data_IF_210864998496
#
_entry.id   IF_210864998496
#
_cell.length_a   1.000
_cell.length_b   1.000
_cell.length_c   1.000
_cell.angle_alpha   90.00
_cell.angle_beta   90.00
_cell.angle_gamma   90.00
#
_symmetry.space_group_name_H-M   'P 1'
#
loop_
_entity.id
_entity.type
_entity.pdbx_description
1 polymer ?
#
# COMPACT_ATOMS: atom_id res chain seq x y z
N UNK A 1 -3.16 -10.45 -17.87
CA UNK A 1 -3.88 -9.15 -18.18
C UNK A 1 -3.96 -8.95 -19.62
N UNK A 2 -3.21 -9.51 -20.85
CA UNK A 2 -3.29 -9.66 -22.25
C UNK A 2 -4.62 -10.57 -22.55
N UNK A 3 -4.47 -11.92 -21.79
CA UNK A 3 -5.48 -13.22 -21.99
C UNK A 3 -6.70 -12.51 -21.62
N UNK A 4 -6.45 -11.87 -20.23
CA UNK A 4 -8.13 -11.32 -19.60
C UNK A 4 -8.66 -10.47 -20.90
N UNK A 5 -7.51 -9.53 -20.81
CA UNK A 5 -8.54 -8.37 -21.42
C UNK A 5 -9.15 -8.81 -22.95
N UNK A 6 -8.24 -10.14 -23.33
CA UNK A 6 -9.13 -10.76 -24.72
C UNK A 6 -10.46 -11.22 -24.50
N UNK A 7 -10.45 -12.34 -23.09
CA UNK A 7 -11.42 -12.68 -22.82
C UNK A 7 -12.73 -11.75 -22.68
N UNK A 8 -12.27 -10.09 -21.99
CA UNK A 8 -13.12 -8.48 -21.96
C UNK A 8 -13.52 -8.62 -23.51
N UNK A 9 -13.24 -8.89 -24.65
CA UNK A 9 -13.54 -8.86 -25.76
C UNK A 9 -12.92 -7.32 -26.04
N UNK A 10 -11.66 -7.06 -25.44
CA UNK A 10 -11.14 -5.92 -25.96
C UNK A 10 -9.66 -5.75 -27.04
N UNK A 11 -9.69 -5.05 -27.95
CA UNK A 11 -8.90 -5.29 -29.06
C UNK A 11 -7.68 -5.75 -29.21
N UNK A 12 -7.24 -6.74 -29.84
CA UNK A 12 -5.99 -7.51 -29.37
C UNK A 12 -4.97 -6.30 -29.22
N UNK A 13 -4.73 -5.42 -30.03
CA UNK A 13 -4.02 -4.35 -29.96
C UNK A 13 -3.55 -3.59 -28.79
N UNK A 14 -5.15 -3.35 -28.35
CA UNK A 14 -5.46 -2.42 -26.90
C UNK A 14 -4.91 -3.62 -25.79
N UNK A 15 -5.36 -4.74 -26.07
CA UNK A 15 -4.89 -6.05 -25.01
C UNK A 15 -3.64 -6.09 -24.74
N UNK A 16 -2.55 -6.30 -26.06
CA UNK A 16 -1.05 -6.16 -25.53
C UNK A 16 -0.35 -5.22 -24.90
N UNK A 17 -0.85 -3.90 -25.74
CA UNK A 17 -0.53 -2.78 -24.53
C UNK A 17 -0.81 -2.67 -23.09
N UNK A 18 -1.74 -2.69 -23.26
CA UNK A 18 -2.52 -2.76 -21.46
C UNK A 18 -1.44 -3.99 -20.47
N UNK A 19 -0.56 -5.03 -21.50
CA UNK A 19 -0.37 -5.74 -20.52
C UNK A 19 1.65 -5.23 -20.69
N UNK A 20 1.40 -4.96 -21.78
CA UNK A 20 2.88 -4.24 -21.72
C UNK A 20 2.87 -3.08 -20.80
N UNK A 21 2.25 -2.09 -20.91
CA UNK A 21 2.20 -0.51 -19.53
C UNK A 21 2.01 -1.33 -18.36
N UNK A 22 1.43 -2.50 -17.68
CA UNK A 22 1.49 -3.26 -16.76
C UNK A 22 2.42 -4.17 -16.11
N UNK A 23 3.31 -4.71 -17.08
CA UNK A 23 4.35 -5.48 -17.06
C UNK A 23 5.54 -4.19 -16.51
N UNK A 24 5.47 -2.98 -17.48
CA UNK A 24 6.73 -2.18 -17.06
C UNK A 24 6.52 -1.35 -15.86
N UNK A 25 5.03 -0.86 -15.49
CA UNK A 25 4.69 -0.14 -14.51
C UNK A 25 4.84 -1.20 -13.10
N UNK A 26 4.43 -2.24 -13.05
CA UNK A 26 5.48 -3.27 -12.19
C UNK A 26 6.38 -3.56 -11.62
N UNK A 27 6.90 -3.36 -12.80
CA UNK A 27 8.78 -3.82 -13.02
C UNK A 27 9.34 -2.63 -12.39
N UNK A 28 9.10 -1.55 -12.90
CA UNK A 28 9.29 -0.03 -11.86
C UNK A 28 9.32 -0.26 -11.01
N UNK A 29 7.60 -0.31 -10.01
CA UNK A 29 7.77 -0.61 -8.80
C UNK A 29 8.63 -1.44 -7.90
N UNK A 30 8.71 -2.36 -8.40
CA UNK A 30 9.98 -3.47 -7.83
C UNK A 30 11.31 -2.74 -8.22
N UNK A 31 11.75 -2.11 -8.41
CA UNK A 31 13.19 -1.42 -8.92
C UNK A 31 13.10 -0.64 -7.76
N UNK A 32 11.94 0.76 -7.63
CA UNK A 32 11.82 1.49 -6.63
C UNK A 32 11.83 0.99 -5.49
N UNK A 33 11.22 0.07 -5.14
CA UNK A 33 11.00 -0.57 -3.82
C UNK A 33 12.27 -1.63 -3.44
N UNK A 34 12.88 -2.04 -4.13
CA UNK A 34 14.07 -2.90 -3.95
C UNK A 34 15.03 -1.77 -3.53
N UNK A 35 15.49 -1.19 -4.13
CA UNK A 35 16.54 0.24 -4.14
C UNK A 35 15.98 0.78 -2.91
N UNK A 36 14.80 1.31 -3.02
CA UNK A 36 14.89 2.25 -1.70
C UNK A 36 14.74 1.80 0.10
N UNK A 37 14.09 0.71 -0.47
CA UNK A 37 13.78 -0.04 1.16
C UNK A 37 15.33 -0.27 2.42
N UNK A 38 16.40 -0.58 1.35
CA UNK A 38 17.27 -1.04 2.32
C UNK A 38 17.62 0.84 2.92
N UNK A 39 17.73 1.51 2.50
CA UNK A 39 17.94 2.69 2.21
C UNK A 39 17.20 3.49 3.80
N UNK A 40 16.12 3.09 3.58
CA UNK A 40 14.87 3.38 4.62
C UNK A 40 15.28 2.58 5.91
N UNK A 41 15.41 1.40 5.35
CA UNK A 41 15.30 0.93 7.18
C UNK A 41 16.24 1.08 7.93
N UNK A 42 17.96 1.43 6.76
CA UNK A 42 19.02 1.73 7.47
C UNK A 42 18.73 2.97 8.71
N UNK A 43 18.47 4.17 7.68
CA UNK A 43 17.97 5.19 8.70
C UNK A 43 16.66 4.94 9.77
N UNK A 44 15.40 4.50 9.54
CA UNK A 44 14.97 4.21 10.75
C UNK A 44 15.42 3.29 11.76
N UNK A 45 16.36 1.95 11.46
CA UNK A 45 17.31 1.43 12.70
C UNK A 45 18.49 2.75 13.23
N UNK A 46 18.41 3.59 12.32
CA UNK A 46 19.51 4.71 13.37
C UNK A 46 18.66 5.57 14.20
N UNK A 47 17.40 5.94 13.47
CA UNK A 47 16.27 6.43 14.40
C UNK A 47 16.06 5.95 15.48
N UNK A 48 15.79 4.62 15.32
CA UNK A 48 15.21 4.31 16.67
C UNK A 48 16.47 4.07 17.91
N UNK A 49 17.76 3.75 17.16
CA UNK A 49 18.80 3.58 18.13
C UNK A 49 19.47 4.82 18.55
N UNK A 50 18.98 6.13 18.13
CA UNK A 50 19.55 7.23 18.48
C UNK A 50 18.57 8.10 19.84
N UNK A 51 17.24 7.59 19.19
CA UNK A 51 15.82 8.02 20.20
C UNK A 51 16.07 7.79 21.08
N UNK A 52 16.53 6.51 21.89
CA UNK A 52 16.96 5.95 22.48
C UNK A 52 15.39 4.71 23.09
N UNK A 53 14.14 4.43 21.99
CA UNK A 53 13.34 3.50 21.87
C UNK A 53 13.81 2.19 20.93
N UNK A 54 13.93 1.92 22.73
CA UNK A 54 14.25 -0.04 22.38
C UNK A 54 12.87 -0.59 21.93
N UNK A 55 12.86 -0.66 20.62
CA UNK A 55 11.89 -1.35 19.73
C UNK A 55 12.85 -2.27 18.78
N UNK A 56 12.28 -3.35 18.80
CA UNK A 56 12.72 -4.39 17.74
C UNK A 56 12.22 -3.70 16.54
N UNK A 57 12.95 -3.38 15.51
CA UNK A 57 12.75 -2.61 14.06
C UNK A 57 13.02 -4.63 13.19
N UNK A 58 11.48 -4.27 12.98
CA UNK A 58 11.10 -6.09 12.10
C UNK A 58 10.76 -5.14 10.63
N UNK A 59 11.58 -5.90 9.78
CA UNK A 59 11.00 -5.66 8.42
C UNK A 59 9.95 -6.37 8.16
N UNK A 60 8.60 -6.23 7.95
CA UNK A 60 6.90 -6.70 8.06
C UNK A 60 6.43 -6.11 6.46
N UNK A 61 7.39 -5.71 5.71
CA UNK A 61 7.43 -5.37 3.99
C UNK A 61 6.86 -6.16 3.50
N UNK A 62 6.07 -5.56 2.25
CA UNK A 62 4.95 -6.62 0.91
C UNK A 62 6.20 -7.76 0.87
N UNK A 63 7.37 -7.77 0.40
CA UNK A 63 8.33 -8.82 0.37
C UNK A 63 8.24 -9.87 1.37
N UNK A 64 9.19 -9.22 2.16
CA UNK A 64 8.97 -10.18 3.25
C UNK A 64 7.58 -11.53 3.62
N UNK A 65 6.73 -10.30 3.95
CA UNK A 65 5.32 -10.65 4.05
C UNK A 65 4.73 -11.54 3.11
N UNK A 66 5.19 -11.66 1.58
CA UNK A 66 4.65 -12.01 0.72
C UNK A 66 5.50 -13.60 0.43
N UNK A 67 6.87 -13.21 0.50
CA UNK A 67 7.72 -14.59 0.63
C UNK A 67 7.16 -15.44 1.84
N UNK A 68 6.94 -15.15 3.45
CA UNK A 68 6.39 -16.15 4.25
C UNK A 68 4.99 -16.33 3.82
N UNK A 69 3.90 -15.47 3.44
CA UNK A 69 2.87 -15.93 2.53
C UNK A 69 2.85 -17.20 2.05
N UNK A 70 3.33 -17.21 0.43
CA UNK A 70 3.51 -17.85 -0.20
C UNK A 70 3.97 -19.06 -0.01
N UNK A 71 5.06 -19.09 0.29
CA UNK A 71 6.21 -19.63 1.07
C UNK A 71 5.35 -20.77 2.40
N UNK A 72 4.27 -19.91 2.83
CA UNK A 72 3.56 -20.87 3.92
C UNK A 72 2.54 -21.93 3.43
N UNK A 73 2.33 -23.40 3.99
CA UNK A 73 1.37 -24.47 3.46
C UNK A 73 -0.25 -23.57 3.73
N UNK A 74 -0.38 -22.99 4.80
CA UNK A 74 -1.84 -22.18 5.15
C UNK A 74 -1.68 -21.40 4.26
N UNK A 75 -1.09 -20.38 4.12
CA UNK A 75 -0.82 -19.40 3.13
C UNK A 75 -1.45 -19.79 1.96
N UNK A 76 -1.10 -21.00 1.11
CA UNK A 76 -1.03 -21.61 -0.31
C UNK A 76 -2.57 -21.77 -0.12
N UNK A 77 -2.85 -23.01 1.21
CA UNK A 77 -4.56 -23.71 1.03
C UNK A 77 -5.34 -22.67 0.95
N UNK A 78 -4.99 -21.46 2.09
CA UNK A 78 -5.80 -20.13 1.57
C UNK A 78 -5.83 -19.17 0.61
N UNK A 79 -5.04 -19.37 -0.32
CA UNK A 79 -5.23 -18.71 -1.90
C UNK A 79 -5.38 -19.70 -2.33
N UNK A 80 -6.33 -20.62 -2.58
CA UNK A 80 -6.78 -21.54 -3.37
C UNK A 80 -8.70 -21.09 -2.82
N UNK A 81 -8.95 -21.68 -1.43
CA UNK A 81 -9.62 -21.62 -0.73
C UNK A 81 -10.10 -20.38 -0.89
N UNK A 82 -9.68 -19.27 -0.29
CA UNK A 82 -9.82 -18.21 -0.09
C UNK A 82 -10.82 -17.58 -1.43
N UNK A 83 -10.35 -17.72 -2.62
CA UNK A 83 -10.55 -17.74 -4.10
C UNK A 83 -11.66 -17.57 -4.45
N UNK A 84 -12.25 -19.04 -4.18
CA UNK A 84 -13.06 -19.79 -4.44
C UNK A 84 -13.88 -19.13 -3.60
N UNK A 85 -14.03 -18.59 -2.18
CA UNK A 85 -15.25 -18.22 -1.23
C UNK A 85 -15.06 -16.60 -1.91
N UNK A 86 -14.34 -16.41 -2.20
CA UNK A 86 -14.57 -14.86 -2.75
C UNK A 86 -15.40 -15.21 -4.28
N UNK A 87 -15.35 -15.98 -4.79
CA UNK A 87 -16.50 -15.92 -6.17
C UNK A 87 -17.61 -16.45 -5.83
N UNK A 88 -17.90 -17.37 -4.80
CA UNK A 88 -19.04 -17.94 -4.13
C UNK A 88 -20.12 -16.81 -3.36
N UNK A 89 -19.09 -16.10 -2.62
CA UNK A 89 -19.92 -14.55 -2.19
C UNK A 89 -20.57 -13.87 -2.65
N UNK A 90 -19.79 -13.76 -4.18
CA UNK A 90 -19.96 -13.05 -4.94
C UNK A 90 -21.23 -13.20 -6.16
N UNK A 91 -21.17 -14.33 -6.66
CA UNK A 91 -22.02 -14.91 -7.36
C UNK A 91 -23.54 -15.33 -6.63
N UNK A 92 -23.46 -15.59 -5.19
CA UNK A 92 -24.62 -15.92 -4.52
C UNK A 92 -25.33 -14.53 -4.10
N UNK A 93 -24.56 -13.37 -4.37
CA UNK A 93 -25.04 -12.16 -3.87
C UNK A 93 -24.94 -11.41 -2.13
N UNK A 94 -24.10 -12.33 -1.94
CA UNK A 94 -23.72 -11.88 -0.52
C UNK A 94 -22.96 -10.37 -0.55
N UNK A 95 -21.93 -10.30 -1.69
CA UNK A 95 -21.62 -9.18 -2.02
C UNK A 95 -21.55 -8.26 -3.11
N UNK A 96 -21.81 -7.39 -3.57
CA UNK A 96 -21.78 -6.38 -4.36
C UNK A 96 -20.07 -6.36 -4.89
N UNK A 97 -19.23 -6.65 -4.21
CA UNK A 97 -17.64 -6.06 -4.41
C UNK A 97 -17.26 -7.57 -4.93
N UNK A 98 -16.61 -7.17 -6.43
CA UNK A 98 -15.87 -8.47 -6.63
C UNK A 98 -14.24 -8.89 -6.67
N UNK A 99 -13.74 -9.06 -5.52
CA UNK A 99 -12.72 -8.88 -4.56
C UNK A 99 -11.36 -9.66 -6.00
N UNK A 100 -11.78 -10.67 -6.46
CA UNK A 100 -11.15 -11.54 -7.12
C UNK A 100 -10.01 -11.47 -8.28
N UNK A 101 -10.89 -9.56 -8.71
CA UNK A 101 -10.20 -8.48 -9.39
C UNK A 101 -8.71 -8.51 -9.35
N UNK A 102 -8.24 -8.69 -8.14
CA UNK A 102 -6.72 -7.91 -7.32
C UNK A 102 -6.39 -8.89 -7.25
N UNK A 103 -5.96 -10.18 -7.74
CA UNK A 103 -5.45 -11.52 -6.74
C UNK A 103 -4.06 -11.01 -5.79
N UNK A 104 -3.68 -9.77 -5.74
CA UNK A 104 -2.30 -9.35 -4.92
C UNK A 104 -3.56 -9.29 -3.06
N UNK A 105 -4.73 -8.40 -3.34
CA UNK A 105 -5.16 -8.81 -1.80
C UNK A 105 -5.38 -9.73 -1.34
N UNK A 106 -5.20 -10.89 -1.63
CA UNK A 106 -5.41 -12.17 -1.10
C UNK A 106 -3.81 -12.29 -0.38
N UNK A 107 -2.41 -11.34 -0.25
CA UNK A 107 -1.78 -11.88 0.02
C UNK A 107 -1.64 -11.10 1.49
N UNK A 108 -2.86 -9.95 1.45
CA UNK A 108 -2.59 -9.33 3.37
C UNK A 108 -3.64 -9.97 4.02
N UNK A 109 -4.76 -11.01 2.81
CA UNK A 109 -5.51 -12.48 4.42
C UNK A 109 -4.15 -13.26 4.85
N UNK A 110 -3.71 -13.81 3.83
CA UNK A 110 -2.32 -14.60 3.89
C UNK A 110 -1.39 -14.72 4.72
N UNK A 111 -1.16 -13.40 4.89
CA UNK A 111 -0.13 -12.84 5.92
C UNK A 111 -0.69 -12.74 7.06
N UNK A 112 -2.12 -12.91 7.95
CA UNK A 112 -2.69 -12.97 8.81
C UNK A 112 -2.40 -14.60 9.11
N UNK A 113 -3.26 -15.23 8.73
CA UNK A 113 -2.81 -16.67 8.69
C UNK A 113 -1.68 -17.49 8.90
N UNK A 114 -1.01 -16.94 8.39
CA UNK A 114 0.71 -17.47 8.24
C UNK A 114 1.35 -17.21 9.35
N UNK A 115 1.07 -15.75 10.18
CA UNK A 115 1.83 -15.11 11.38
C UNK A 115 1.03 -16.38 12.29
N UNK A 116 -0.19 -16.02 12.64
CA UNK A 116 -0.92 -17.02 13.56
C UNK A 116 -0.61 -18.44 13.18
N UNK A 117 -0.54 -19.39 12.29
CA UNK A 117 0.30 -20.64 12.12
C UNK A 117 2.00 -20.60 12.49
N UNK A 118 2.83 -19.91 12.47
CA UNK A 118 4.10 -19.69 13.31
C UNK A 118 3.81 -19.49 15.25
N UNK A 119 2.80 -19.32 15.26
CA UNK A 119 2.54 -18.62 16.83
C UNK A 119 2.35 -19.78 17.38
N UNK A 120 0.51 -19.96 16.86
CA UNK A 120 0.02 -21.24 17.27
C UNK A 120 0.09 -22.82 17.31
N UNK A 121 0.89 -22.90 16.14
CA UNK A 121 1.07 -24.05 15.11
C UNK A 121 -0.08 -24.78 14.89
N UNK A 122 -1.39 -23.92 14.58
CA UNK A 122 -2.49 -24.45 14.72
C UNK A 122 -3.66 -24.21 13.13
N UNK A 123 -3.46 -24.97 12.45
CA UNK A 123 -3.56 -24.80 10.85
C UNK A 123 -5.68 -24.73 10.96
N UNK A 124 -6.31 -24.85 12.06
CA UNK A 124 -7.75 -24.28 12.06
C UNK A 124 -7.74 -22.91 12.35
N UNK A 125 -7.14 -22.74 13.20
CA UNK A 125 -7.15 -21.04 13.75
C UNK A 125 -6.48 -20.19 12.65
N UNK A 126 -5.59 -20.62 11.91
CA UNK A 126 -4.69 -20.01 10.93
C UNK A 126 -5.56 -19.41 9.86
N UNK A 127 -6.31 -20.40 8.94
CA UNK A 127 -6.73 -20.43 8.62
C UNK A 127 -8.53 -19.95 8.55
N UNK A 128 -9.06 -20.06 9.52
CA UNK A 128 -10.13 -19.02 10.25
C UNK A 128 -9.91 -17.54 10.72
N UNK A 129 -8.47 -17.04 10.83
CA UNK A 129 -8.45 -15.71 10.76
C UNK A 129 -7.78 -15.10 9.40
N UNK A 130 -7.60 -16.12 8.19
CA UNK A 130 -7.09 -15.94 7.10
C UNK A 130 -8.46 -15.28 6.60
N UNK A 131 -9.81 -16.05 6.67
CA UNK A 131 -11.32 -16.04 6.05
C UNK A 131 -11.99 -14.64 6.81
N UNK A 132 -11.24 -14.82 8.24
CA UNK A 132 -11.57 -13.64 9.17
C UNK A 132 -11.78 -12.02 8.54
N UNK A 133 -10.36 -11.99 8.28
CA UNK A 133 -9.56 -11.22 7.29
C UNK A 133 -10.01 -10.91 6.21
N UNK A 134 -10.54 -11.98 4.99
CA UNK A 134 -11.41 -11.65 3.62
C UNK A 134 -12.42 -10.95 4.66
N UNK A 135 -13.31 -11.46 5.17
CA UNK A 135 -14.89 -11.40 5.07
C UNK A 135 -14.88 -10.02 5.65
N UNK A 136 -13.91 -9.51 7.05
CA UNK A 136 -14.34 -8.24 7.27
C UNK A 136 -13.92 -7.13 6.43
N UNK A 137 -12.38 -7.68 5.74
CA UNK A 137 -12.55 -6.36 4.39
C UNK A 137 -13.22 -6.50 3.57
N UNK A 138 -14.18 -7.82 3.26
CA UNK A 138 -15.10 -7.15 2.25
C UNK A 138 -16.11 -6.29 3.02
N UNK A 139 -16.61 -6.94 3.67
CA UNK A 139 -17.67 -5.57 4.52
C UNK A 139 -17.30 -4.19 4.88
N UNK A 140 -16.15 -3.86 5.03
CA UNK A 140 -15.86 -2.53 4.85
C UNK A 140 -15.74 -2.36 3.83
N UNK A 141 -15.06 -2.67 2.80
CA UNK A 141 -15.05 -2.38 1.12
C UNK A 141 -16.21 -2.21 0.36
N UNK A 142 -17.63 -2.39 0.98
CA UNK A 142 -19.01 -2.35 0.77
C UNK A 142 -19.51 -1.34 1.38
N UNK A 143 -19.22 -0.88 2.88
CA UNK A 143 -19.22 0.19 3.54
C UNK A 143 -18.92 1.63 3.06
N UNK A 144 -17.56 1.11 2.07
CA UNK A 144 -16.83 2.56 1.83
C UNK A 144 -17.30 2.53 0.19
N UNK A 145 -17.70 1.90 -0.30
CA UNK A 145 -17.66 1.94 -1.67
C UNK A 145 -18.51 3.47 -2.41
N UNK A 146 -19.32 3.67 -1.99
CA UNK A 146 -20.20 4.79 -2.74
C UNK A 146 -19.32 6.37 -1.60
N UNK A 147 -18.58 6.20 -0.97
CA UNK A 147 -17.96 7.53 -0.73
C UNK A 147 -16.18 7.58 -1.12
N UNK A 148 -15.86 6.09 -1.55
CA UNK A 148 -14.79 5.84 -2.51
C UNK A 148 -15.14 6.31 -4.01
N UNK A 149 -16.17 6.01 -4.23
CA UNK A 149 -16.77 6.12 -5.84
C UNK A 149 -16.85 7.51 -6.26
N UNK A 150 -17.54 8.14 -5.19
CA UNK A 150 -17.94 9.53 -5.26
C UNK A 150 -16.12 10.67 -5.11
N UNK A 151 -15.40 10.45 -4.20
CA UNK A 151 -14.39 11.16 -3.71
C UNK A 151 -13.56 10.93 -5.65
N UNK A 152 -13.09 9.54 -5.52
CA UNK A 152 -12.46 9.63 -6.96
C UNK A 152 -12.97 10.11 -8.45
N UNK A 153 -14.56 9.95 -8.55
CA UNK A 153 -15.10 10.12 -9.39
C UNK A 153 -14.94 8.99 -10.30
N UNK A 154 -14.45 7.60 -9.80
CA UNK A 154 -14.89 6.71 -10.68
C UNK A 154 -15.66 5.51 -10.16
N UNK A 155 -16.96 5.31 -11.02
CA UNK A 155 -17.87 4.72 -10.88
C UNK A 155 -17.84 3.09 -10.41
N UNK A 156 -18.71 2.44 -9.49
CA UNK A 156 -18.49 1.00 -9.25
C UNK A 156 -17.13 0.87 -9.01
N UNK A 157 -16.56 1.18 -8.10
CA UNK A 157 -15.10 1.33 -7.50
C UNK A 157 -14.95 1.14 -5.86
N UNK A 158 -14.50 0.21 -5.45
CA UNK A 158 -13.94 0.44 -4.17
C UNK A 158 -12.22 0.33 -3.74
N UNK A 159 -12.26 0.02 -2.64
CA UNK A 159 -10.71 -0.63 -1.73
C UNK A 159 -10.87 -1.64 -1.47
N UNK A 160 -10.38 -2.67 -1.52
CA UNK A 160 -10.31 -3.99 -0.63
C UNK A 160 -8.98 -4.40 -0.29
N UNK A 161 -8.01 -3.85 -0.22
CA UNK A 161 -6.57 -3.69 0.31
C UNK A 161 -6.68 -4.21 1.85
N UNK A 162 -6.71 -5.30 2.42
CA UNK A 162 -6.92 -5.30 3.74
C UNK A 162 -5.50 -4.39 4.49
N UNK A 163 -4.92 -3.63 4.57
CA UNK A 163 -3.46 -2.71 4.83
C UNK A 163 -4.56 -0.76 4.95
N UNK A 164 -5.23 -1.16 3.93
CA UNK A 164 -5.94 0.50 3.80
C UNK A 164 -7.34 0.55 4.33
N UNK A 165 -7.83 -0.87 4.59
CA UNK A 165 -9.55 -1.16 4.78
C UNK A 165 -9.38 -0.84 6.14
N UNK A 166 -8.38 -1.22 6.91
CA UNK A 166 -8.38 -0.85 8.42
C UNK A 166 -8.41 0.65 8.95
N UNK A 167 -8.20 0.96 8.27
CA UNK A 167 -8.35 2.63 8.98
C UNK A 167 -9.93 3.38 8.42
N UNK A 168 -10.69 2.34 7.33
CA UNK A 168 -11.81 3.07 7.25
C UNK A 168 -12.73 2.77 8.25
N UNK A 169 -12.85 2.15 9.31
CA UNK A 169 -13.23 2.33 10.77
C UNK A 169 -13.27 3.68 11.30
N UNK A 170 -11.98 4.17 11.62
CA UNK A 170 -11.48 5.47 12.47
C UNK A 170 -12.23 6.10 11.86
N UNK A 171 -12.06 6.16 10.25
CA UNK A 171 -12.28 7.30 9.64
C UNK A 171 -13.49 7.90 9.19
N UNK A 172 -14.55 6.32 9.46
CA UNK A 172 -15.92 7.14 9.64
C UNK A 172 -16.09 7.32 11.40
N UNK A 173 -15.79 6.69 12.10
CA UNK A 173 -16.48 7.41 13.58
C UNK A 173 -15.41 8.96 13.65
N UNK A 174 -14.29 9.15 13.11
CA UNK A 174 -13.84 10.98 13.00
C UNK A 174 -14.67 11.45 12.30
N UNK A 175 -14.94 10.75 11.14
CA UNK A 175 -15.99 11.65 9.63
C UNK A 175 -16.89 12.97 10.26
N UNK A 176 -17.98 12.53 11.21
CA UNK A 176 -18.38 13.99 12.24
C UNK A 176 -17.43 14.97 12.65
N UNK A 177 -16.24 14.76 13.40
CA UNK A 177 -15.59 15.56 13.69
C UNK A 177 -14.73 16.72 12.57
N UNK A 178 -14.46 15.41 11.72
CA UNK A 178 -14.00 16.24 10.97
C UNK A 178 -14.61 17.52 10.08
N UNK A 179 -15.89 16.69 9.78
CA UNK A 179 -16.72 18.18 9.26
C UNK A 179 -17.28 19.05 10.24
N UNK A 180 -17.14 19.15 11.66
CA UNK A 180 -17.11 19.97 12.29
C UNK A 180 -16.08 20.94 12.14
N UNK A 181 -14.83 20.67 12.21
CA UNK A 181 -13.85 21.23 12.13
C UNK A 181 -13.22 21.54 10.89
N UNK A 182 -14.23 21.88 9.77
CA UNK A 182 -13.97 21.92 8.43
C UNK A 182 -13.23 21.77 7.30
N UNK A 183 -12.61 20.31 7.78
CA UNK A 183 -11.34 19.52 7.08
C UNK A 183 -12.49 19.31 5.46
N UNK A 184 -13.84 18.90 5.78
CA UNK A 184 -14.18 18.49 4.46
C UNK A 184 -14.04 20.03 3.37
N UNK A 185 -13.89 20.50 3.80
CA UNK A 185 -13.54 21.97 2.81
C UNK A 185 -12.13 22.03 2.59
N UNK A 186 -11.24 20.88 2.82
CA UNK A 186 -10.34 21.59 2.43
C UNK A 186 -9.82 20.42 1.29
N UNK A 187 -9.37 21.24 0.40
CA UNK A 187 -8.74 20.73 -0.91
C UNK A 187 -7.19 20.09 -0.85
N UNK A 188 -7.08 18.88 -0.47
CA UNK A 188 -5.60 18.76 -0.28
C UNK A 188 -5.15 17.39 -1.58
N UNK A 189 -5.78 17.65 -2.56
CA UNK A 189 -5.29 17.39 -3.94
C UNK A 189 -3.97 17.38 -3.89
N UNK A 190 -2.90 16.60 -4.41
CA UNK A 190 -1.57 17.38 -5.02
C UNK A 190 -1.92 18.48 -5.76
N UNK A 191 -2.93 18.71 -6.69
CA UNK A 191 -2.61 19.70 -7.42
C UNK A 191 -2.95 21.35 -6.44
N UNK A 192 -3.84 20.82 -5.75
CA UNK A 192 -4.34 22.16 -5.11
C UNK A 192 -3.00 22.87 -4.19
N UNK A 193 -2.39 21.49 -3.70
CA UNK A 193 -1.13 21.61 -2.70
C UNK A 193 -0.24 22.54 -3.23
N UNK A 194 -0.15 21.88 -4.58
CA UNK A 194 0.96 22.29 -5.84
C UNK A 194 0.92 24.06 -5.42
N UNK A 195 -0.53 24.11 -6.51
CA UNK A 195 -1.01 25.70 -6.40
C UNK A 195 -1.29 26.52 -5.19
N UNK A 196 -1.51 26.00 -3.65
CA UNK A 196 -1.12 27.18 -2.62
C UNK A 196 0.11 27.30 -2.19
N UNK A 197 0.74 25.99 -2.34
CA UNK A 197 2.54 26.20 -1.57
C UNK A 197 3.46 26.21 -2.73
N UNK A 198 3.46 26.43 -4.39
CA UNK A 198 3.75 26.61 -5.09
C UNK A 198 5.24 25.63 -5.28
N UNK A 199 6.39 25.60 -5.15
CA UNK A 199 7.49 24.70 -5.28
C UNK A 199 7.57 23.82 -3.95
N UNK A 200 7.02 24.54 -3.25
CA UNK A 200 7.02 23.74 -1.66
C UNK A 200 5.65 22.54 -1.56
N UNK A 201 4.85 22.51 -2.64
CA UNK A 201 3.86 21.51 -3.36
C UNK A 201 4.25 20.68 -3.91
N UNK A 202 5.78 20.46 -4.14
CA UNK A 202 6.05 19.56 -5.31
C UNK A 202 6.55 18.74 -4.96
N UNK A 203 6.36 17.04 -5.57
CA UNK A 203 6.95 15.73 -4.89
C UNK A 203 8.18 15.84 -4.79
N UNK A 204 8.85 16.36 -5.61
CA UNK A 204 10.36 16.59 -4.95
C UNK A 204 10.72 17.35 -4.07
N UNK A 205 10.38 18.45 -3.54
CA UNK A 205 10.59 19.52 -2.79
C UNK A 205 10.22 18.99 -1.56
N UNK A 206 8.87 18.26 -1.52
CA UNK A 206 8.31 17.35 0.03
C UNK A 206 8.92 16.12 -0.21
N UNK A 207 9.59 15.24 -1.10
CA UNK A 207 10.56 14.68 -0.57
C UNK A 207 12.00 15.04 -0.10
N UNK A 208 12.44 16.00 -0.74
CA UNK A 208 14.00 16.67 0.39
C UNK A 208 13.39 17.07 1.77
N UNK A 209 12.26 17.97 2.01
CA UNK A 209 12.03 18.11 3.26
C UNK A 209 11.69 17.15 4.23
N UNK A 210 11.10 15.99 3.85
CA UNK A 210 10.76 14.84 4.70
C UNK A 210 11.57 14.20 4.85
N UNK A 211 12.97 14.09 3.80
CA UNK A 211 14.35 13.27 3.68
C UNK A 211 15.20 14.28 4.75
N UNK A 212 15.39 15.30 4.81
CA UNK A 212 16.08 16.00 5.84
C UNK A 212 15.73 15.50 7.50
N UNK A 213 14.55 15.76 7.46
CA UNK A 213 13.29 15.80 8.75
C UNK A 213 14.09 14.32 9.57
N UNK A 214 13.68 13.31 8.36
CA UNK A 214 13.97 11.54 9.03
C UNK A 214 15.46 11.58 8.48
N UNK A 215 16.25 12.32 7.95
CA UNK A 215 17.88 12.05 7.99
C UNK A 215 18.15 12.71 9.20
N UNK A 216 17.91 14.23 10.27
CA UNK A 216 18.32 14.65 10.81
C UNK A 216 17.54 13.99 12.23
N UNK A 217 16.63 13.17 12.28
CA UNK A 217 16.06 12.31 13.61
C UNK A 217 17.15 11.29 13.10
N UNK A 218 17.33 10.45 12.22
CA UNK A 218 18.43 9.17 12.19
C UNK A 218 19.94 9.83 12.51
N UNK A 219 20.04 10.80 12.81
CA UNK A 219 21.94 11.62 13.12
C UNK A 219 21.69 12.29 14.04
N UNK A 220 20.83 12.23 14.99
CA UNK A 220 20.40 13.44 15.77
C UNK A 220 21.62 13.73 16.68
N UNK A 221 22.49 12.63 17.56
CA UNK A 221 23.72 12.52 18.21
C UNK A 221 25.07 12.65 17.30
N UNK A 222 25.05 13.05 15.84
CA UNK A 222 26.36 13.01 15.21
C UNK A 222 26.00 14.33 14.34
N UNK A 223 25.37 15.33 14.90
CA UNK A 223 24.42 16.35 13.74
C UNK A 223 25.88 17.25 13.88
N UNK A 224 26.83 17.07 15.16
CA UNK A 224 27.86 18.18 14.61
C UNK A 224 29.47 17.28 13.63
N UNK A 225 28.95 16.44 13.03
CA UNK A 225 29.78 15.73 12.00
C UNK A 225 29.34 16.59 10.42
N UNK A 226 30.55 16.40 9.51
CA UNK A 226 29.92 16.60 7.93
C UNK A 226 29.56 15.41 7.53
N UNK A 227 29.91 14.08 8.58
CA UNK A 227 29.32 12.98 7.74
C UNK A 227 28.02 12.70 7.88
N UNK A 228 27.45 12.96 8.62
CA UNK A 228 26.34 13.38 9.35
C UNK A 228 25.35 14.05 8.28
N UNK A 229 25.69 15.41 8.14
CA UNK A 229 24.80 16.04 7.05
C UNK A 229 25.25 15.32 5.74
N UNK A 230 26.43 14.77 5.54
CA UNK A 230 26.18 14.25 3.86
C UNK A 230 25.11 13.28 4.07
N UNK A 231 25.24 12.16 4.89
CA UNK A 231 23.74 11.39 4.86
C UNK A 231 22.48 12.13 4.91
N UNK A 232 22.28 12.78 5.92
CA UNK A 232 21.10 13.68 5.66
C UNK A 232 20.89 14.11 4.02
N UNK A 233 22.07 14.54 3.29
CA UNK A 233 21.43 15.22 1.82
C UNK A 233 21.15 14.76 1.08
N UNK A 234 22.01 13.16 1.40
CA UNK A 234 21.64 11.84 0.42
C UNK A 234 20.71 10.90 0.47
N UNK A 235 20.01 10.73 1.65
CA UNK A 235 18.68 10.49 2.02
C UNK A 235 17.42 11.43 1.70
N UNK A 236 17.52 12.84 1.11
CA UNK A 236 16.77 13.99 1.17
C UNK A 236 16.64 13.69 -0.38
N UNK A 237 17.79 13.77 -1.24
CA UNK A 237 17.97 13.66 -2.45
C UNK A 237 17.21 11.98 -3.05
N UNK A 238 17.63 11.01 -2.51
CA UNK A 238 17.13 9.80 -2.56
C UNK A 238 15.68 9.49 -2.63
N UNK A 239 14.47 10.38 -1.20
CA UNK A 239 13.65 10.20 -0.82
C UNK A 239 12.88 11.49 -2.00
N UNK A 240 13.34 12.25 -2.56
CA UNK A 240 13.02 13.45 -3.65
C UNK A 240 12.94 12.62 -4.96
N UNK A 241 13.85 11.46 -4.60
CA UNK A 241 14.10 10.57 -6.41
C UNK A 241 12.79 9.86 -6.87
N UNK A 242 12.70 9.31 -5.53
CA UNK A 242 11.84 8.27 -5.04
C UNK A 242 9.88 8.73 -5.58
N UNK A 243 9.60 10.28 -4.37
CA UNK A 243 8.32 10.83 -4.30
C UNK A 243 7.98 11.72 -6.36
N UNK A 244 9.36 11.51 -7.01
CA UNK A 244 9.24 12.02 -7.74
C UNK A 244 9.01 10.79 -9.13
N UNK A 245 9.82 9.51 -9.45
CA UNK A 245 9.36 8.66 -9.85
C UNK A 245 8.46 8.22 -9.68
N UNK A 246 7.85 8.08 -8.71
CA UNK A 246 6.55 6.83 -7.97
C UNK A 246 5.63 7.13 -9.16
N UNK A 247 5.20 8.63 -9.46
CA UNK A 247 4.08 8.77 -9.83
C UNK A 247 4.14 8.88 -11.37
N UNK A 248 6.05 8.96 -12.06
CA UNK A 248 6.04 8.90 -13.68
C UNK A 248 5.39 7.10 -13.83
N UNK A 249 6.22 6.15 -12.50
CA UNK A 249 5.70 4.48 -12.98
C UNK A 249 4.13 4.71 -12.95
N UNK A 250 3.55 5.07 -11.59
CA UNK A 250 2.08 4.92 -11.77
C UNK A 250 1.61 5.28 -12.93
N UNK A 251 1.98 6.45 -13.61
CA UNK A 251 1.08 7.48 -14.67
C UNK A 251 1.37 6.30 -16.15
N UNK A 252 2.63 5.35 -16.19
CA UNK A 252 2.62 4.37 -16.81
C UNK A 252 1.80 3.05 -17.19
N UNK A 253 1.43 2.52 -15.23
CA UNK A 253 0.57 1.52 -14.77
C UNK A 253 -1.02 1.65 -15.25
N UNK A 254 -0.84 2.67 -15.22
CA UNK A 254 -2.60 3.34 -15.25
C UNK A 254 -3.02 3.87 -16.92
N UNK A 255 -2.04 3.04 -17.73
CA UNK A 255 -2.44 3.04 -19.82
C UNK A 255 -3.19 1.96 -19.68
#
# INVERSE_FOLDING_TARGET
IFIIALFLKVKPKKAMMCGFYAGVGLTGFSWIINEFTPIVTKIVRQMVNNTGIKLPVVDIGWQAGSLASFGSPVGLTFFVFGLIAEFILFAVGVTKVFMPSNLWNNFGFMIWGTLAFYVTHNWWISLGLSFFMLLYTLLLAEVQADRWSSYYKIENTTVCAAQNIVQTVPAILLDPLWNLLGFNKANLTPAAFKNKFGVFGEPTTLGAILGIVIGVLGNIKDLTTIKAWGQILQFAVQLSAVMTIFPLVTNVFSK
#
